data_IF_488028322366
#
_entry.id   IF_488028322366
#
_cell.length_a   1.000
_cell.length_b   1.000
_cell.length_c   1.000
_cell.angle_alpha   90.00
_cell.angle_beta   90.00
_cell.angle_gamma   90.00
#
_symmetry.space_group_name_H-M   'P 1'
#
loop_
_entity.id
_entity.type
_entity.pdbx_description
1 polymer ?
#
# COMPACT_ATOMS: atom_id res chain seq x y z
N UNK A 1 -19.82 -33.50 -24.60
CA UNK A 1 -18.38 -33.52 -24.45
C UNK A 1 -17.97 -31.92 -23.24
N UNK A 2 -18.05 -33.06 -22.02
CA UNK A 2 -17.42 -31.98 -20.87
C UNK A 2 -16.48 -31.92 -20.53
N UNK A 3 -15.67 -30.45 -20.85
CA UNK A 3 -13.99 -30.46 -20.43
C UNK A 3 -14.11 -30.29 -18.58
N UNK A 4 -13.27 -30.89 -18.09
CA UNK A 4 -13.35 -31.14 -16.71
C UNK A 4 -12.22 -30.06 -16.10
N UNK A 5 -12.28 -29.11 -15.81
CA UNK A 5 -11.35 -28.20 -15.09
C UNK A 5 -10.13 -28.91 -13.73
N UNK A 6 -8.80 -28.76 -14.31
CA UNK A 6 -8.02 -29.65 -13.70
C UNK A 6 -7.28 -28.07 -12.71
N UNK A 7 -7.76 -28.43 -11.50
CA UNK A 7 -7.47 -27.11 -10.58
C UNK A 7 -5.85 -27.97 -9.32
N UNK A 8 -4.91 -27.34 -10.44
CA UNK A 8 -3.63 -27.65 -9.82
C UNK A 8 -3.28 -26.60 -9.00
N UNK A 9 -3.06 -26.40 -7.47
CA UNK A 9 -2.62 -25.38 -7.42
C UNK A 9 -2.31 -25.64 -5.16
N UNK A 10 -2.02 -26.83 -4.44
CA UNK A 10 -2.14 -26.99 -3.58
C UNK A 10 -0.61 -27.01 -3.16
N UNK A 11 -0.56 -25.44 -2.36
CA UNK A 11 1.01 -25.31 -2.35
C UNK A 11 0.46 -26.10 -0.51
N UNK A 12 1.83 -26.73 0.04
CA UNK A 12 1.72 -27.39 1.11
C UNK A 12 1.66 -26.71 2.45
N UNK A 13 0.67 -26.94 2.87
CA UNK A 13 0.50 -26.26 4.82
C UNK A 13 1.76 -26.93 5.34
N UNK A 14 2.68 -25.73 5.74
CA UNK A 14 4.12 -25.93 6.27
C UNK A 14 3.70 -27.35 7.75
N UNK A 15 4.29 -28.35 7.36
CA UNK A 15 4.73 -28.91 8.77
C UNK A 15 5.18 -27.75 9.99
N UNK A 16 4.92 -27.78 11.12
CA UNK A 16 5.22 -27.31 12.26
C UNK A 16 6.55 -28.40 12.49
N UNK A 17 7.66 -28.60 11.92
CA UNK A 17 8.61 -28.67 12.79
C UNK A 17 9.20 -28.07 13.84
N UNK A 18 8.96 -29.68 15.17
CA UNK A 18 9.16 -29.40 16.00
C UNK A 18 10.49 -28.42 16.97
N UNK A 19 11.87 -28.39 15.67
CA UNK A 19 12.97 -28.92 16.78
C UNK A 19 13.80 -27.51 17.07
N UNK A 20 13.07 -25.93 16.06
CA UNK A 20 13.81 -25.16 17.23
C UNK A 20 12.56 -24.26 17.72
N UNK A 21 12.55 -23.82 18.91
CA UNK A 21 11.85 -22.85 19.88
C UNK A 21 11.28 -21.74 19.41
N UNK A 22 9.74 -21.44 19.18
CA UNK A 22 9.86 -20.08 18.08
C UNK A 22 8.80 -19.44 18.94
N UNK A 23 8.94 -18.23 18.65
CA UNK A 23 9.00 -16.83 19.02
C UNK A 23 7.23 -16.93 19.80
N UNK A 24 7.11 -16.98 20.82
CA UNK A 24 5.94 -16.70 21.65
C UNK A 24 5.45 -15.08 21.80
N UNK A 25 3.99 -14.70 21.34
CA UNK A 25 4.22 -13.28 22.13
C UNK A 25 2.87 -13.65 23.40
N UNK A 26 3.19 -12.79 24.72
CA UNK A 26 2.37 -12.65 25.25
C UNK A 26 1.90 -11.72 25.81
N UNK A 27 0.44 -11.16 26.38
CA UNK A 27 0.50 -9.65 27.06
C UNK A 27 0.84 -9.67 28.46
N UNK A 28 1.47 -8.57 28.91
CA UNK A 28 1.56 -8.37 30.28
C UNK A 28 0.88 -7.16 30.62
N UNK A 29 0.35 -6.66 31.74
CA UNK A 29 -0.33 -5.60 32.21
C UNK A 29 0.44 -4.37 31.63
N UNK A 30 2.11 -4.55 31.44
CA UNK A 30 2.14 -3.12 30.82
C UNK A 30 3.01 -3.19 29.56
N UNK A 31 3.49 -4.46 28.81
CA UNK A 31 4.39 -4.55 27.91
C UNK A 31 3.44 -5.62 27.17
N UNK A 32 4.48 -5.88 25.83
CA UNK A 32 4.46 -7.05 25.36
C UNK A 32 5.64 -7.74 25.16
N UNK A 33 5.89 -8.89 25.64
CA UNK A 33 6.75 -9.84 25.78
C UNK A 33 6.94 -10.85 24.53
N UNK A 34 8.19 -11.15 24.14
CA UNK A 34 8.47 -12.41 23.27
C UNK A 34 9.11 -13.18 24.22
N UNK A 35 8.30 -14.52 24.02
CA UNK A 35 8.37 -15.40 24.86
C UNK A 35 9.66 -16.24 24.13
N UNK A 36 10.36 -16.84 24.18
CA UNK A 36 11.78 -17.70 23.47
C UNK A 36 12.58 -17.94 24.80
N UNK A 37 13.39 -19.43 25.01
CA UNK A 37 14.71 -19.51 25.74
C UNK A 37 15.74 -18.58 25.58
N UNK A 38 15.94 -18.05 24.63
CA UNK A 38 16.94 -17.18 24.85
C UNK A 38 15.96 -15.54 24.35
N UNK A 39 16.53 -14.61 24.87
CA UNK A 39 15.41 -13.29 24.43
C UNK A 39 16.15 -12.86 23.32
N UNK A 40 16.98 -12.18 23.07
CA UNK A 40 18.03 -11.94 22.19
C UNK A 40 17.67 -12.80 20.99
N UNK A 41 17.69 -13.94 20.78
CA UNK A 41 17.53 -14.83 19.66
C UNK A 41 16.18 -14.80 18.97
N UNK A 42 15.07 -14.81 20.24
CA UNK A 42 13.65 -14.68 20.28
C UNK A 42 13.06 -13.32 19.23
N UNK A 43 13.78 -12.25 20.13
CA UNK A 43 13.61 -10.61 18.77
C UNK A 43 14.06 -10.89 17.86
N UNK A 44 15.45 -11.45 17.40
CA UNK A 44 15.35 -12.21 16.04
C UNK A 44 15.16 -12.33 14.92
N UNK A 45 14.54 -13.54 15.74
CA UNK A 45 13.42 -14.14 14.78
C UNK A 45 12.06 -13.70 14.87
N UNK A 46 11.67 -13.20 15.72
CA UNK A 46 10.28 -11.72 15.53
C UNK A 46 10.69 -10.54 14.46
N UNK A 47 11.95 -9.84 15.02
CA UNK A 47 11.97 -9.01 13.80
C UNK A 47 11.86 -9.45 12.20
N UNK A 48 12.91 -10.72 11.95
CA UNK A 48 12.51 -11.50 10.59
C UNK A 48 11.47 -11.63 10.10
N UNK A 49 10.96 -12.42 11.13
CA UNK A 49 9.33 -13.28 10.35
C UNK A 49 8.19 -12.04 10.52
N UNK A 50 8.63 -10.82 10.90
CA UNK A 50 7.62 -9.79 10.89
C UNK A 50 8.36 -8.43 9.81
N UNK A 51 9.22 -8.71 8.88
CA UNK A 51 10.37 -7.85 8.50
C UNK A 51 10.45 -6.62 8.87
N UNK A 52 10.88 -6.32 10.12
CA UNK A 52 10.92 -5.29 10.94
C UNK A 52 12.89 -5.33 10.75
N UNK A 53 13.72 -3.93 10.28
CA UNK A 53 14.91 -3.95 9.95
C UNK A 53 15.85 -3.94 11.48
N UNK A 54 15.09 -3.64 12.04
CA UNK A 54 15.28 -2.79 13.74
C UNK A 54 15.13 -3.23 15.09
N UNK A 55 15.37 -3.04 16.36
CA UNK A 55 14.29 -2.97 16.91
C UNK A 55 13.34 -2.95 17.33
N UNK A 56 13.46 -0.95 17.22
CA UNK A 56 12.41 0.06 17.10
C UNK A 56 11.48 0.37 16.30
N UNK A 57 11.30 -0.61 14.99
CA UNK A 57 10.62 -1.15 14.20
C UNK A 57 9.76 -2.65 14.29
N UNK A 58 10.59 -3.15 15.29
CA UNK A 58 10.00 -4.54 15.93
C UNK A 58 8.61 -3.80 16.76
N UNK A 59 9.33 -3.29 17.78
CA UNK A 59 8.57 -2.70 18.78
C UNK A 59 7.52 -1.89 18.71
N UNK A 60 7.52 -0.73 17.16
CA UNK A 60 6.72 -0.49 16.85
C UNK A 60 5.59 -0.76 16.15
N UNK A 61 6.06 -2.10 15.34
CA UNK A 61 4.96 -2.81 14.46
C UNK A 61 3.92 -3.89 16.01
N UNK A 62 4.40 -4.19 16.48
CA UNK A 62 4.15 -5.17 17.82
C UNK A 62 3.00 -3.94 18.56
N UNK A 63 3.57 -2.56 18.69
CA UNK A 63 2.47 -1.81 19.67
C UNK A 63 1.33 -1.85 19.06
N UNK A 64 1.38 -1.59 17.43
CA UNK A 64 0.64 -1.00 16.37
C UNK A 64 -0.53 -2.06 16.20
N UNK A 65 0.07 -3.33 16.41
CA UNK A 65 -0.86 -4.18 16.72
C UNK A 65 -1.79 -4.50 17.49
N UNK A 66 -0.85 -4.60 18.60
CA UNK A 66 -1.37 -4.27 20.03
C UNK A 66 -2.72 -3.44 19.98
N UNK A 67 -2.47 -2.45 20.08
CA UNK A 67 -3.60 -1.38 19.59
C UNK A 67 -4.57 -1.85 18.69
N UNK A 68 -4.51 -2.18 17.68
CA UNK A 68 -5.55 -2.64 16.91
C UNK A 68 -6.38 -4.30 17.66
N UNK A 69 -5.40 -4.94 18.06
CA UNK A 69 -6.05 -6.22 18.68
C UNK A 69 -7.14 -6.17 19.53
N UNK A 70 -7.82 -4.91 19.98
CA UNK A 70 -8.44 -4.58 21.32
C UNK A 70 -9.93 -5.02 20.73
N UNK A 71 -9.89 -5.87 22.10
CA UNK A 71 -11.50 -5.83 22.24
C UNK A 71 -12.48 -5.06 23.20
N UNK A 72 -13.95 -4.85 23.10
CA UNK A 72 -14.13 -4.64 24.52
C UNK A 72 -12.91 -3.46 25.25
N UNK A 73 -12.46 -2.69 24.63
CA UNK A 73 -11.90 -1.63 25.72
C UNK A 73 -10.49 -2.33 25.69
N UNK A 74 -10.18 -3.31 25.38
CA UNK A 74 -8.79 -4.18 26.18
C UNK A 74 -8.01 -4.85 25.05
N UNK A 75 -6.72 -4.78 24.92
CA UNK A 75 -6.15 -5.32 24.25
C UNK A 75 -6.24 -7.16 24.54
N UNK A 76 -6.68 -7.71 23.33
CA UNK A 76 -6.18 -9.06 22.97
C UNK A 76 -5.27 -9.65 22.95
N UNK A 77 -5.41 -10.76 23.39
CA UNK A 77 -3.91 -11.82 23.46
C UNK A 77 -3.92 -12.37 22.61
N UNK A 78 -5.27 -13.59 21.90
CA UNK A 78 -5.37 -14.49 21.52
C UNK A 78 -5.62 -13.31 19.69
N UNK A 79 -6.28 -12.13 19.95
CA UNK A 79 -6.44 -11.65 18.71
C UNK A 79 -4.95 -11.50 18.14
N UNK A 80 -4.26 -10.47 18.79
CA UNK A 80 -2.60 -9.85 18.50
C UNK A 80 -1.94 -11.36 17.96
N UNK A 81 -1.66 -12.31 18.76
CA UNK A 81 -1.26 -13.51 18.27
C UNK A 81 -1.97 -14.29 16.89
N UNK A 82 -2.65 -14.23 16.87
CA UNK A 82 -3.26 -14.42 15.34
C UNK A 82 -2.95 -13.49 14.03
N UNK A 83 -3.01 -12.02 14.61
CA UNK A 83 -2.46 -10.81 13.98
C UNK A 83 -1.07 -11.23 13.34
N UNK A 84 -0.49 -11.41 14.26
CA UNK A 84 1.41 -11.79 14.25
C UNK A 84 1.11 -13.39 13.45
N UNK A 85 0.82 -14.20 13.33
CA UNK A 85 0.60 -15.02 12.93
C UNK A 85 0.18 -14.71 11.58
N UNK A 86 -0.67 -14.24 10.88
CA UNK A 86 -1.13 -13.67 9.59
C UNK A 86 0.10 -12.60 9.05
N UNK A 87 0.52 -11.75 10.02
CA UNK A 87 2.12 -11.59 9.62
C UNK A 87 3.24 -12.10 9.21
N UNK A 88 3.34 -13.10 9.80
CA UNK A 88 4.38 -14.13 9.39
C UNK A 88 4.06 -15.04 8.22
N UNK A 89 2.83 -15.38 8.34
CA UNK A 89 2.51 -16.01 6.80
C UNK A 89 2.56 -15.34 5.67
N UNK A 90 2.29 -13.82 5.52
CA UNK A 90 2.55 -13.14 4.31
C UNK A 90 3.86 -13.30 4.37
N UNK A 91 4.89 -13.32 5.21
CA UNK A 91 5.81 -13.03 5.07
C UNK A 91 6.78 -11.71 4.60
N UNK A 92 6.43 -10.56 5.03
CA UNK A 92 6.78 -9.05 4.55
C UNK A 92 8.49 -9.26 3.94
N UNK A 93 8.67 -9.15 2.77
CA UNK A 93 10.07 -8.98 2.42
C UNK A 93 10.91 -7.72 3.11
N UNK A 94 10.60 -6.41 3.01
CA UNK A 94 11.49 -5.49 3.61
C UNK A 94 10.01 -4.53 4.29
N UNK A 95 10.54 -3.35 4.56
CA UNK A 95 10.15 -2.26 5.82
C UNK A 95 8.61 -2.03 4.92
N UNK A 96 8.76 -1.89 3.80
CA UNK A 96 7.16 -1.40 2.71
C UNK A 96 6.35 -2.19 2.95
N UNK A 97 6.79 -3.50 3.05
CA UNK A 97 6.02 -4.91 3.01
C UNK A 97 5.47 -5.05 4.76
N UNK A 98 6.63 -4.98 5.70
CA UNK A 98 5.92 -4.65 7.09
C UNK A 98 5.07 -3.76 7.22
N UNK A 99 5.11 -2.81 6.89
CA UNK A 99 4.02 -1.51 7.16
C UNK A 99 2.66 -2.11 6.39
N UNK A 100 2.43 -2.42 5.38
CA UNK A 100 1.46 -3.07 4.38
C UNK A 100 0.60 -3.96 4.95
N UNK A 101 1.57 -4.85 5.56
CA UNK A 101 1.14 -6.05 6.18
C UNK A 101 0.42 -6.33 7.40
N UNK A 102 1.21 -4.94 8.14
CA UNK A 102 0.59 -4.86 9.68
C UNK A 102 -1.17 -4.46 9.08
N UNK A 103 -0.99 -2.89 8.29
CA UNK A 103 -1.92 -2.27 7.72
C UNK A 103 -3.39 -3.56 7.58
N UNK A 104 -2.74 -4.18 6.19
CA UNK A 104 -3.22 -5.74 5.60
C UNK A 104 -4.32 -6.64 7.03
N UNK A 105 -3.58 -6.86 7.86
CA UNK A 105 -3.95 -7.77 8.80
C UNK A 105 -5.04 -7.23 9.83
N UNK A 106 -5.10 -5.51 10.27
CA UNK A 106 -5.59 -4.37 10.58
C UNK A 106 -6.98 -4.37 9.83
N UNK A 107 -6.74 -4.18 8.94
CA UNK A 107 -8.00 -4.08 8.06
C UNK A 107 -8.87 -5.09 8.12
N UNK A 108 -8.39 -6.55 8.13
CA UNK A 108 -8.95 -7.65 7.84
C UNK A 108 -9.66 -7.77 9.31
N UNK A 109 -8.93 -7.64 10.68
CA UNK A 109 -10.02 -7.80 11.91
C UNK A 109 -10.67 -6.86 11.95
N UNK A 110 -10.60 -5.42 11.44
CA UNK A 110 -11.95 -4.74 11.31
C UNK A 110 -12.90 -4.78 10.59
N UNK A 111 -12.79 -5.50 9.35
CA UNK A 111 -13.42 -5.73 8.48
C UNK A 111 -14.30 -7.41 8.72
N UNK A 112 -13.81 -8.23 9.99
CA UNK A 112 -14.26 -9.36 10.43
C UNK A 112 -15.53 -8.64 11.32
N UNK A 113 -14.68 -7.91 12.41
CA UNK A 113 -15.78 -6.84 13.64
C UNK A 113 -17.12 -6.61 12.73
N UNK A 114 -16.87 -6.05 11.59
CA UNK A 114 -17.71 -4.51 11.06
C UNK A 114 -18.90 -6.01 10.81
N UNK A 115 -18.57 -6.72 9.95
CA UNK A 115 -19.70 -8.25 9.83
C UNK A 115 -20.22 -8.56 11.00
N UNK A 116 -19.32 -8.92 11.61
CA UNK A 116 -19.95 -9.47 13.79
C UNK A 116 -20.83 -8.76 13.67
N UNK A 117 -20.71 -7.39 14.26
CA UNK A 117 -21.68 -6.05 14.54
C UNK A 117 -23.03 -5.99 13.54
N UNK A 118 -22.65 -6.27 12.26
CA UNK A 118 -23.59 -6.09 11.49
C UNK A 118 -24.90 -7.45 12.10
N UNK A 119 -24.13 -8.45 11.58
CA UNK A 119 -25.00 -10.13 12.06
C UNK A 119 -26.12 -9.85 13.39
N UNK A 120 -25.69 -8.47 14.59
CA UNK A 120 -26.54 -8.54 15.65
C UNK A 120 -27.29 -7.07 15.56
N UNK A 121 -27.30 -6.36 14.35
CA UNK A 121 -27.88 -4.92 14.75
C UNK A 121 -29.18 -4.84 13.53
N UNK A 122 -30.25 -4.74 14.61
CA UNK A 122 -31.44 -4.52 13.96
C UNK A 122 -32.05 -3.34 13.78
N UNK A 123 -30.98 -1.63 14.21
CA UNK A 123 -31.33 -0.76 13.69
C UNK A 123 -30.62 -0.77 12.50
N UNK A 124 -31.70 -0.27 11.25
CA UNK A 124 -31.39 0.10 9.50
C UNK A 124 -30.74 1.28 9.58
N UNK A 125 -30.54 2.21 10.57
CA UNK A 125 -29.92 3.25 10.48
C UNK A 125 -27.96 3.06 10.49
N UNK A 126 -28.00 2.74 11.69
CA UNK A 126 -26.67 1.45 11.46
C UNK A 126 -26.01 0.25 11.06
N UNK A 127 -27.40 -0.27 10.42
CA UNK A 127 -26.56 -1.42 9.63
C UNK A 127 -26.35 -0.44 8.28
N UNK A 128 -26.75 0.24 7.72
CA UNK A 128 -26.45 0.99 5.91
C UNK A 128 -24.70 1.45 7.12
N UNK A 129 -24.83 1.82 8.15
CA UNK A 129 -23.78 3.01 8.49
C UNK A 129 -22.20 1.81 8.72
N UNK A 130 -22.95 0.32 9.19
CA UNK A 130 -21.99 -0.75 9.12
C UNK A 130 -21.20 -1.08 7.77
N UNK A 131 -22.30 -1.49 7.17
CA UNK A 131 -22.36 -2.25 5.65
C UNK A 131 -21.56 -1.22 4.78
N UNK A 132 -21.36 0.40 4.50
CA UNK A 132 -20.80 0.97 4.39
C UNK A 132 -19.39 0.95 4.40
N UNK A 133 -18.84 0.78 6.07
CA UNK A 133 -17.24 0.58 6.38
C UNK A 133 -16.95 -0.86 5.91
N UNK A 134 -17.97 -1.56 6.03
CA UNK A 134 -17.48 -3.13 5.59
C UNK A 134 -17.18 -2.72 4.09
N UNK A 135 -17.96 -2.92 3.42
CA UNK A 135 -17.41 -2.46 2.02
C UNK A 135 -16.28 -1.60 1.63
N UNK A 136 -16.25 -0.58 2.37
CA UNK A 136 -14.80 0.62 2.13
C UNK A 136 -13.71 -0.62 2.30
N UNK A 137 -13.57 -0.84 3.68
CA UNK A 137 -12.71 -2.00 4.47
C UNK A 137 -11.85 -3.13 3.80
N UNK A 138 -12.98 -3.26 2.93
CA UNK A 138 -12.90 -4.64 1.92
C UNK A 138 -12.34 -4.43 0.24
N UNK A 139 -12.84 -3.23 -0.08
CA UNK A 139 -12.54 -2.82 -1.14
C UNK A 139 -10.81 -2.27 -0.95
N UNK A 140 -11.05 -1.63 0.59
CA UNK A 140 -8.99 -1.45 0.92
C UNK A 140 -8.15 -2.98 0.74
N UNK A 141 -8.94 -3.73 1.08
CA UNK A 141 -8.00 -5.06 1.83
C UNK A 141 -7.66 -5.58 -0.19
N UNK A 142 -8.55 -5.48 -0.71
CA UNK A 142 -7.93 -6.15 -2.54
C UNK A 142 -7.86 -4.69 -3.05
N UNK A 143 -7.37 -3.63 -2.69
CA UNK A 143 -6.54 -2.92 -3.24
C UNK A 143 -4.52 -2.94 -2.50
N UNK A 144 -4.66 -3.47 -1.25
CA UNK A 144 -3.75 -3.51 -0.73
C UNK A 144 -3.39 -5.01 -0.91
N UNK A 145 -3.48 -5.90 -1.42
CA UNK A 145 -3.59 -7.29 -1.91
C UNK A 145 -2.73 -6.88 -3.52
N UNK A 146 -3.34 -6.09 -4.54
CA UNK A 146 -2.83 -6.01 -5.84
C UNK A 146 -1.69 -5.30 -5.83
N UNK A 147 -1.65 -4.04 -4.40
CA UNK A 147 -0.28 -3.33 -3.89
C UNK A 147 0.85 -4.18 -3.90
N UNK A 148 0.45 -5.14 -3.21
CA UNK A 148 2.01 -6.04 -2.44
C UNK A 148 1.90 -7.19 -3.82
N UNK A 149 1.06 -7.32 -4.68
CA UNK A 149 1.36 -8.64 -5.63
C UNK A 149 2.39 -7.96 -6.88
N UNK A 150 2.18 -6.52 -6.80
CA UNK A 150 2.74 -5.33 -7.91
C UNK A 150 4.02 -5.11 -7.41
N UNK A 151 4.27 -4.86 -6.17
CA UNK A 151 5.91 -4.57 -5.70
C UNK A 151 6.17 -5.40 -5.90
N UNK A 152 5.88 -7.16 -5.40
CA UNK A 152 6.59 -8.71 -5.54
C UNK A 152 6.64 -8.91 -6.94
N UNK A 153 6.04 -8.36 -7.74
CA UNK A 153 5.95 -8.39 -9.51
C UNK A 153 6.87 -7.94 -10.01
N UNK A 154 7.11 -6.66 -9.70
CA UNK A 154 8.09 -5.88 -10.69
C UNK A 154 8.92 -6.46 -11.02
N UNK A 155 9.69 -7.57 -10.72
CA UNK A 155 11.00 -8.13 -10.88
C UNK A 155 10.83 -8.72 -12.23
N UNK A 156 9.60 -9.13 -13.15
CA UNK A 156 9.82 -9.88 -14.02
C UNK A 156 8.80 -9.45 -14.81
N UNK A 157 8.63 -8.27 -16.03
CA UNK A 157 8.17 -8.22 -16.97
C UNK A 157 9.20 -8.39 -17.96
N UNK A 158 9.27 -10.40 -18.29
CA UNK A 158 9.66 -11.03 -19.76
C UNK A 158 9.25 -9.49 -20.72
N UNK A 159 9.97 -8.87 -21.23
CA UNK A 159 10.03 -8.08 -22.15
C UNK A 159 9.93 -8.78 -23.50
N UNK A 160 8.58 -10.06 -23.81
CA UNK A 160 8.97 -10.67 -24.69
C UNK A 160 9.39 -9.78 -26.17
N UNK A 161 10.35 -9.95 -26.91
CA UNK A 161 10.97 -9.46 -27.86
C UNK A 161 10.98 -10.18 -28.54
N UNK A 162 9.30 -10.33 -29.55
CA UNK A 162 9.29 -10.96 -30.82
C UNK A 162 10.39 -10.77 -31.25
N UNK A 163 11.09 -11.31 -31.78
CA UNK A 163 12.66 -10.88 -33.16
C UNK A 163 11.09 -11.15 -34.38
N UNK A 164 10.78 -9.98 -35.18
CA UNK A 164 10.14 -9.72 -36.51
C UNK A 164 10.77 -9.87 -37.39
N UNK A 165 11.62 -10.80 -38.06
CA UNK A 165 12.30 -10.58 -39.88
C UNK A 165 11.72 -9.08 -40.20
N UNK A 166 12.51 -8.03 -40.30
CA UNK A 166 11.84 -7.22 -41.10
C UNK A 166 12.42 -7.45 -42.56
N UNK A 167 11.88 -7.31 -43.52
CA UNK A 167 12.24 -7.69 -45.16
C UNK A 167 12.97 -6.67 -45.16
N UNK A 168 13.86 -6.55 -46.39
CA UNK A 168 14.58 -5.48 -46.96
C UNK A 168 13.41 -3.77 -47.31
N UNK A 169 13.89 -3.12 -46.66
CA UNK A 169 12.82 -2.39 -46.93
C UNK A 169 11.56 -1.69 -45.45
N UNK A 170 11.43 -2.51 -44.52
CA UNK A 170 10.55 -2.13 -43.72
C UNK A 170 11.42 -1.26 -42.27
N UNK A 171 10.92 -0.79 -41.64
CA UNK A 171 11.26 -0.23 -40.30
C UNK A 171 10.57 -0.62 -39.30
N UNK A 172 10.64 -1.08 -38.22
CA UNK A 172 10.47 -1.41 -36.93
C UNK A 172 10.72 -0.69 -36.00
N UNK A 173 9.72 0.17 -35.21
CA UNK A 173 9.89 0.93 -33.74
C UNK A 173 10.07 -0.06 -32.55
N UNK A 174 11.32 -0.19 -32.04
CA UNK A 174 10.88 -0.89 -31.06
C UNK A 174 11.73 -0.24 -29.64
N UNK A 175 10.55 0.24 -28.66
CA UNK A 175 10.75 1.10 -27.61
C UNK A 175 9.55 1.50 -27.24
N UNK A 176 9.80 2.09 -25.78
CA UNK A 176 8.08 2.75 -25.21
C UNK A 176 7.96 3.74 -25.77
N UNK A 177 6.77 3.62 -26.97
CA UNK A 177 6.13 5.32 -27.54
C UNK A 177 5.14 5.47 -26.88
N UNK A 178 5.27 6.64 -26.04
CA UNK A 178 4.56 7.44 -25.39
C UNK A 178 3.86 8.24 -26.29
N UNK A 179 2.83 8.22 -26.73
CA UNK A 179 1.94 8.55 -27.96
C UNK A 179 1.44 9.90 -27.32
N UNK A 180 1.64 11.41 -28.07
CA UNK A 180 0.84 12.63 -27.48
C UNK A 180 0.24 12.75 -28.13
N UNK A 181 -1.31 12.89 -27.93
CA UNK A 181 -2.54 13.26 -28.47
C UNK A 181 -2.21 14.97 -28.66
N UNK A 182 -2.26 14.93 -30.50
CA UNK A 182 -2.10 16.56 -30.63
C UNK A 182 -3.63 16.62 -30.77
N UNK A 183 -4.57 17.60 -30.82
CA UNK A 183 -6.15 17.77 -30.51
C UNK A 183 -5.89 18.90 -31.96
N UNK A 184 -5.93 18.21 -33.13
CA UNK A 184 -6.14 18.64 -34.55
C UNK A 184 -8.22 19.15 -34.68
N UNK A 185 -8.58 20.78 -34.12
CA UNK A 185 -9.54 20.99 -34.88
C UNK A 185 -9.23 21.79 -35.78
N UNK A 186 -9.99 21.21 -36.81
CA UNK A 186 -9.99 21.84 -37.98
C UNK A 186 -10.84 23.52 -38.26
N UNK A 187 -10.37 24.09 -39.11
CA UNK A 187 -10.86 24.35 -40.04
C UNK A 187 -10.22 25.40 -41.16
N UNK A 188 -10.31 25.81 -42.55
CA UNK A 188 -9.33 26.22 -43.32
C UNK A 188 -10.34 27.53 -44.05
N UNK A 189 -9.15 28.50 -44.19
CA UNK A 189 -9.36 29.68 -45.81
C UNK A 189 -8.58 31.14 -45.33
N UNK A 190 -8.33 31.16 -46.45
CA UNK A 190 -7.70 32.69 -47.21
C UNK A 190 -6.18 33.40 -46.61
N UNK A 191 -5.46 33.15 -47.22
CA UNK A 191 -4.60 34.02 -47.92
C UNK A 191 -4.17 35.28 -47.98
N UNK A 192 -2.59 35.23 -47.72
CA UNK A 192 -1.58 36.09 -48.62
C UNK A 192 -0.82 37.59 -47.61
N UNK A 193 0.06 37.70 -47.83
CA UNK A 193 1.37 38.80 -48.20
C UNK A 193 1.84 40.04 -46.90
N UNK A 194 3.09 39.90 -46.61
CA UNK A 194 4.54 40.80 -46.70
C UNK A 194 3.90 42.12 -45.69
N UNK A 195 4.51 41.96 -44.38
CA UNK A 195 5.85 42.64 -43.82
C UNK A 195 5.39 44.48 -43.83
N UNK A 196 6.38 44.80 -42.92
CA UNK A 196 7.41 44.42 -41.63
C UNK A 196 7.24 45.42 -40.98
N UNK A 197 8.10 44.70 -39.95
CA UNK A 197 8.22 45.00 -38.42
C UNK A 197 8.77 46.59 -38.43
N UNK A 198 8.43 47.49 -37.08
CA UNK A 198 9.39 47.86 -36.08
C UNK A 198 9.81 48.03 -34.49
N UNK A 199 11.13 47.66 -34.46
CA UNK A 199 11.77 48.40 -33.45
C UNK A 199 11.43 48.62 -31.87
N UNK A 200 11.88 47.91 -30.44
CA UNK A 200 12.26 48.11 -29.81
C UNK A 200 12.30 49.57 -29.22
N UNK A 201 12.05 50.18 -28.02
CA UNK A 201 12.45 50.98 -26.84
C UNK A 201 11.73 50.91 -25.70
N UNK A 202 12.31 50.16 -24.51
CA UNK A 202 13.77 51.19 -23.67
C UNK A 202 12.76 52.33 -22.97
N UNK A 203 12.43 52.35 -21.81
CA UNK A 203 11.83 52.97 -20.77
C UNK A 203 11.93 52.65 -19.29
N UNK A 204 13.29 52.97 -18.62
CA UNK A 204 13.08 52.77 -17.36
C UNK A 204 12.27 53.57 -15.81
N UNK A 205 12.94 53.52 -15.29
CA UNK A 205 12.55 54.23 -13.45
C UNK A 205 11.40 54.15 -12.71
N UNK A 206 11.15 53.63 -11.73
CA UNK A 206 11.68 53.74 -10.30
C UNK A 206 11.41 55.14 -9.97
N UNK A 207 10.97 54.79 -8.59
CA UNK A 207 10.46 55.50 -7.21
C UNK A 207 9.67 56.48 -7.19
N UNK A 208 9.02 57.07 -6.40
CA UNK A 208 9.58 57.05 -4.59
C UNK A 208 8.04 56.96 -3.62
N UNK A 209 8.41 55.76 -2.52
CA UNK A 209 8.05 56.31 -1.22
C UNK A 209 7.16 57.41 -1.22
N UNK A 210 6.03 56.96 0.50
CA UNK A 210 5.56 57.63 1.14
C UNK A 210 4.35 57.42 1.85
N UNK A 211 4.41 57.07 3.11
CA UNK A 211 4.74 56.75 4.45
C UNK A 211 3.18 56.80 6.05
N UNK A 212 3.55 55.82 6.77
CA UNK A 212 3.21 56.48 7.60
C UNK A 212 1.69 55.86 8.13
N UNK A 213 1.18 55.29 9.54
CA UNK A 213 1.77 55.22 10.87
C UNK A 213 1.04 53.76 11.53
N UNK A 214 1.64 53.57 12.41
CA UNK A 214 1.26 53.08 13.88
C UNK A 214 -0.12 52.62 14.43
N UNK A 215 -0.31 51.69 15.81
CA UNK A 215 0.52 51.00 16.67
C UNK A 215 -0.33 51.06 17.73
N UNK A 216 -0.41 50.19 18.65
CA UNK A 216 -0.69 49.96 19.76
C UNK A 216 -2.15 50.00 20.10
N UNK A 217 -2.92 49.10 20.80
CA UNK A 217 -2.53 48.57 22.58
C UNK A 217 -3.25 46.89 22.94
N UNK A 218 -2.96 46.53 23.68
CA UNK A 218 -3.33 45.85 25.05
C UNK A 218 -3.63 44.36 24.46
#
# INVERSE_FOLDING_TARGET
MTTALTCNSTTPATKYDGSRPTPRIKLTRRSIVIKHPDAQAGERLMAEALGAVDRDALHGILKQLMKASVILQKPDEANLAFMVSMMKGIAPRDSLEAMLTAQMVSVHVATMRSACRLAFTEDLAQQEGITRTLTRLARTFAAQLEALNRHRGNGERPITVQNLSVQDGGSAIVGNVAQHAHLAVGEPGASINAGPVPSREAGKRENDRAAAMQGATA
#
